data_IF_389705325764
#
_entry.id   IF_389705325764
#
_cell.length_a   1.000
_cell.length_b   1.000
_cell.length_c   1.000
_cell.angle_alpha   90.00
_cell.angle_beta   90.00
_cell.angle_gamma   90.00
#
_symmetry.space_group_name_H-M   'P 1'
#
loop_
_entity.id
_entity.type
_entity.pdbx_description
1 polymer ?
#
# COMPACT_ATOMS: atom_id res chain seq x y z
N UNK A 1 8.21 -8.95 12.98
CA UNK A 1 7.94 -7.12 13.12
C UNK A 1 6.20 -7.02 13.81
N UNK A 2 6.02 -6.52 14.40
CA UNK A 2 4.43 -6.54 14.98
C UNK A 2 3.06 -5.28 13.97
N UNK A 3 4.29 -5.05 13.35
CA UNK A 3 4.09 -3.99 11.92
C UNK A 3 5.01 -3.84 11.15
N UNK A 4 5.19 -4.03 9.84
CA UNK A 4 5.90 -3.45 8.77
C UNK A 4 5.38 -2.65 7.65
N UNK A 5 6.59 -1.75 6.75
CA UNK A 5 6.05 -1.20 6.11
C UNK A 5 7.24 -1.36 5.20
N UNK A 6 6.39 -0.66 3.91
CA UNK A 6 7.50 -0.86 2.50
C UNK A 6 7.27 0.60 1.68
N UNK A 7 8.40 1.10 1.42
CA UNK A 7 8.31 2.34 0.48
C UNK A 7 9.43 2.12 -0.42
N UNK A 8 9.42 1.85 -1.71
CA UNK A 8 10.25 2.24 -3.10
C UNK A 8 11.53 0.92 -2.43
N UNK A 9 11.14 -0.48 -2.09
CA UNK A 9 12.07 -1.28 -1.25
C UNK A 9 12.90 -0.84 -0.16
N UNK A 10 12.50 0.05 0.63
CA UNK A 10 13.11 0.52 1.96
C UNK A 10 11.83 -0.06 2.51
N UNK A 11 12.05 -1.01 3.28
CA UNK A 11 11.27 -2.30 4.80
C UNK A 11 11.77 -1.69 6.03
N UNK A 12 10.46 -1.80 7.54
CA UNK A 12 11.10 -1.08 8.65
C UNK A 12 9.72 -1.20 8.98
N UNK A 13 9.78 -0.36 10.36
CA UNK A 13 8.18 -0.61 11.21
C UNK A 13 7.50 0.69 10.42
N UNK A 14 6.04 0.75 11.11
CA UNK A 14 5.11 1.60 10.51
C UNK A 14 5.94 3.49 10.58
N UNK A 15 6.29 3.28 11.71
CA UNK A 15 6.78 4.15 12.05
C UNK A 15 8.15 4.81 12.02
N UNK A 16 9.42 4.14 11.12
CA UNK A 16 10.42 4.03 10.86
C UNK A 16 10.84 4.42 9.25
N UNK A 17 9.80 3.91 8.69
CA UNK A 17 9.83 4.37 7.23
C UNK A 17 9.26 5.31 6.57
N UNK A 18 10.04 6.68 6.06
CA UNK A 18 9.59 7.10 5.70
C UNK A 18 9.58 8.12 4.11
N UNK A 19 8.68 8.31 3.51
CA UNK A 19 8.09 8.94 2.08
C UNK A 19 8.62 10.72 2.11
N UNK A 20 9.06 10.99 1.04
CA UNK A 20 9.61 12.28 0.46
C UNK A 20 8.15 13.07 0.17
N UNK A 21 7.95 14.19 1.16
CA UNK A 21 6.81 15.11 1.07
C UNK A 21 6.27 16.13 -0.37
N UNK A 22 7.14 15.20 -1.13
CA UNK A 22 7.19 15.50 -2.80
C UNK A 22 6.46 14.31 -3.45
N UNK A 23 6.61 13.45 -2.52
CA UNK A 23 5.34 12.59 -3.64
C UNK A 23 4.03 12.97 -3.65
N UNK A 24 3.21 12.93 -5.22
CA UNK A 24 1.86 13.32 -5.62
C UNK A 24 1.40 12.75 -4.59
N UNK A 25 1.40 12.08 -4.17
CA UNK A 25 -0.15 11.35 -3.31
C UNK A 25 -0.48 12.09 -1.94
N UNK A 26 0.71 13.37 -1.34
CA UNK A 26 0.25 14.15 -0.69
C UNK A 26 -0.23 15.22 -0.92
N UNK A 27 -0.09 15.90 -1.58
CA UNK A 27 -0.90 17.33 -2.51
C UNK A 27 -1.83 17.34 -3.59
N UNK A 28 -1.85 16.17 -4.12
CA UNK A 28 -2.69 15.97 -5.72
C UNK A 28 -3.77 14.53 -5.08
N UNK A 29 -3.27 13.94 -4.39
CA UNK A 29 -3.78 12.37 -4.08
C UNK A 29 -3.57 11.49 -5.16
N UNK A 30 -2.67 12.63 -6.10
CA UNK A 30 -2.20 11.32 -7.08
C UNK A 30 -2.45 9.94 -7.71
N UNK A 31 -3.19 9.13 -7.25
CA UNK A 31 -2.58 7.74 -7.12
C UNK A 31 -3.89 6.54 -7.25
N UNK A 32 -3.44 5.82 -6.61
CA UNK A 32 -5.06 4.42 -6.77
C UNK A 32 -4.34 3.36 -5.38
N UNK A 33 -5.05 2.91 -4.57
CA UNK A 33 -4.44 2.14 -3.73
C UNK A 33 -5.61 0.73 -3.43
N UNK A 34 -5.33 -0.44 -2.82
CA UNK A 34 -5.85 -1.65 -2.19
C UNK A 34 -5.96 -2.15 -1.52
N UNK A 35 -6.32 -2.76 -0.69
CA UNK A 35 -6.47 -3.06 1.07
C UNK A 35 -6.74 -4.20 0.94
N UNK A 36 -6.47 -5.67 2.01
CA UNK A 36 -6.90 -7.02 1.92
C UNK A 36 -6.25 -7.25 3.25
N UNK A 37 -7.39 -8.03 3.96
CA UNK A 37 -7.21 -9.25 4.71
C UNK A 37 -6.15 -10.14 4.89
N UNK A 38 -5.35 -10.05 6.46
CA UNK A 38 -3.77 -11.17 6.24
C UNK A 38 -4.55 -11.80 7.51
N UNK A 39 -4.65 -13.23 7.34
CA UNK A 39 -4.85 -13.89 7.97
C UNK A 39 -3.92 -15.26 8.32
N UNK A 40 -3.01 -15.59 8.98
CA UNK A 40 -2.12 -16.63 9.19
C UNK A 40 -1.14 -16.15 8.08
N UNK A 41 -0.44 -14.85 8.29
CA UNK A 41 0.66 -14.06 6.84
C UNK A 41 -0.21 -14.89 5.43
N UNK A 42 -1.62 -15.06 5.37
CA UNK A 42 -2.10 -15.08 3.93
C UNK A 42 -3.17 -14.02 3.58
N UNK A 43 -2.86 -13.63 2.86
CA UNK A 43 -3.70 -12.44 1.88
C UNK A 43 -4.24 -13.02 1.26
N UNK A 44 -6.16 -12.37 1.39
CA UNK A 44 -7.20 -12.93 1.25
C UNK A 44 -7.22 -12.65 -0.16
N UNK A 45 -7.82 -13.26 -1.03
CA UNK A 45 -8.81 -12.78 -2.14
C UNK A 45 -7.44 -11.69 -2.82
N UNK A 46 -6.04 -12.57 -3.11
CA UNK A 46 -4.95 -11.34 -3.00
C UNK A 46 -4.68 -11.13 -4.89
N UNK A 47 -5.48 -12.28 -5.72
CA UNK A 47 -5.63 -11.96 -6.89
C UNK A 47 -6.73 -11.42 -7.54
N UNK A 48 -7.73 -11.62 -7.00
CA UNK A 48 -8.82 -10.16 -7.32
C UNK A 48 -8.36 -8.52 -6.55
N UNK A 49 -7.66 -8.68 -5.53
CA UNK A 49 -7.59 -7.46 -5.01
C UNK A 49 -6.40 -6.94 -6.02
N UNK A 50 -5.32 -7.70 -6.86
CA UNK A 50 -4.61 -7.24 -7.83
C UNK A 50 -5.17 -6.75 -9.34
N UNK A 51 -6.18 -7.68 -9.51
CA UNK A 51 -6.85 -7.28 -10.32
C UNK A 51 -7.29 -6.00 -10.61
N UNK A 52 -8.02 -5.46 -9.86
CA UNK A 52 -8.83 -4.23 -9.07
C UNK A 52 -7.33 -3.19 -9.19
N UNK A 53 -6.64 -3.21 -8.20
CA UNK A 53 -4.86 -2.65 -8.28
C UNK A 53 -4.27 -2.07 -9.68
N UNK A 54 -4.22 -2.72 -10.66
CA UNK A 54 -3.87 -2.70 -11.36
C UNK A 54 -4.44 -1.90 -12.64
N UNK A 55 -6.35 -2.69 -12.72
CA UNK A 55 -7.30 -1.97 -13.56
C UNK A 55 -7.12 -0.43 -13.00
N UNK A 56 -7.29 -0.25 -11.53
CA UNK A 56 -6.90 1.35 -11.37
C UNK A 56 -5.74 2.18 -11.73
N UNK A 57 -4.82 1.81 -11.90
CA UNK A 57 -3.50 2.39 -12.28
C UNK A 57 -3.73 2.76 -13.99
N UNK A 58 -4.72 1.41 -14.66
CA UNK A 58 -4.35 1.76 -16.17
C UNK A 58 -5.56 2.76 -16.61
N UNK A 59 -6.80 3.24 -15.66
CA UNK A 59 -7.88 3.80 -15.38
C UNK A 59 -7.36 5.34 -15.12
N UNK A 60 -6.43 5.54 -14.29
CA UNK A 60 -5.28 7.10 -14.18
C UNK A 60 -4.30 6.89 -14.74
N UNK A 61 -4.03 6.06 -15.65
CA UNK A 61 -3.06 6.49 -16.83
C UNK A 61 -1.32 6.12 -15.90
N UNK A 62 -1.51 5.25 -15.24
CA UNK A 62 -0.12 5.40 -13.99
C UNK A 62 0.67 4.41 -14.67
N UNK A 63 1.91 4.13 -14.63
CA UNK A 63 2.24 3.26 -15.20
C UNK A 63 2.94 2.24 -13.98
N UNK A 64 2.73 1.16 -13.57
CA UNK A 64 2.86 0.02 -12.75
C UNK A 64 4.18 0.71 -12.11
N UNK A 65 4.30 0.63 -10.63
CA UNK A 65 5.87 0.80 -10.18
C UNK A 65 6.42 -0.49 -10.31
N UNK A 66 5.40 -1.25 -10.59
CA UNK A 66 6.29 -2.85 -10.38
C UNK A 66 5.47 -4.27 -11.30
N UNK A 67 5.77 -5.01 -12.21
CA UNK A 67 4.61 -5.87 -12.49
C UNK A 67 4.01 -6.83 -11.72
N UNK A 68 3.00 -7.36 -11.95
CA UNK A 68 1.98 -7.96 -11.23
C UNK A 68 2.72 -9.06 -10.39
N UNK A 69 3.72 -10.15 -10.99
CA UNK A 69 3.93 -10.63 -10.01
C UNK A 69 5.18 -10.78 -9.08
N UNK A 70 5.72 -9.61 -9.30
CA UNK A 70 6.32 -8.85 -8.39
C UNK A 70 6.24 -8.52 -7.01
N UNK A 71 5.02 -7.93 -7.64
CA UNK A 71 4.45 -6.69 -7.02
C UNK A 71 3.56 -8.06 -5.78
N UNK A 72 3.02 -9.18 -6.13
CA UNK A 72 2.37 -10.08 -5.53
C UNK A 72 3.61 -10.39 -4.64
N UNK A 73 4.59 -11.07 -5.11
CA UNK A 73 6.29 -11.40 -4.29
C UNK A 73 6.24 -10.93 -3.26
N UNK A 74 6.18 -9.08 -3.86
CA UNK A 74 6.50 -8.35 -2.63
C UNK A 74 5.78 -8.01 -1.14
N UNK A 75 4.43 -7.99 -1.46
CA UNK A 75 3.48 -8.09 -0.83
C UNK A 75 3.41 -9.85 0.22
N UNK A 76 3.61 -10.60 -0.44
CA UNK A 76 3.98 -12.09 0.19
C UNK A 76 5.28 -12.07 1.31
N UNK A 77 6.31 -11.55 0.93
CA UNK A 77 7.51 -11.04 1.50
C UNK A 77 7.22 -10.20 2.62
N UNK A 78 6.66 -9.60 2.69
CA UNK A 78 6.28 -8.00 3.01
C UNK A 78 5.32 -9.18 5.09
N UNK A 79 4.32 -9.64 4.35
CA UNK A 79 3.30 -10.51 5.52
C UNK A 79 4.35 -11.41 5.92
N UNK A 80 4.87 -12.53 5.47
CA UNK A 80 5.68 -13.17 5.83
C UNK A 80 6.59 -12.69 7.45
N UNK A 81 7.32 -11.56 7.35
CA UNK A 81 8.02 -10.96 8.70
C UNK A 81 7.45 -10.54 9.58
N UNK A 82 6.19 -10.64 9.19
CA UNK A 82 5.22 -10.28 10.59
C UNK A 82 5.20 -11.24 12.16
N UNK A 83 5.35 -10.96 12.96
CA UNK A 83 5.84 -11.78 14.28
C UNK A 83 4.29 -12.42 14.98
N UNK A 84 3.14 -12.21 13.81
CA UNK A 84 2.21 -12.99 14.18
C UNK A 84 0.89 -13.32 13.65
N UNK A 85 0.54 -14.71 13.82
CA UNK A 85 -0.87 -15.00 13.25
C UNK A 85 -2.03 -14.37 13.40
N UNK A 86 -2.36 -13.39 13.93
CA UNK A 86 -3.11 -12.55 14.51
C UNK A 86 -3.95 -12.04 12.60
N UNK A 87 -5.06 -11.87 12.68
CA UNK A 87 -5.76 -11.23 11.57
C UNK A 87 -4.56 -9.65 11.44
N UNK A 88 -4.56 -9.27 10.08
CA UNK A 88 -4.25 -7.75 10.08
C UNK A 88 -4.25 -7.08 8.60
N UNK A 89 -4.39 -6.25 8.62
CA UNK A 89 -4.97 -5.17 7.33
C UNK A 89 -4.00 -4.89 6.58
N UNK A 90 -3.76 -5.41 5.11
CA UNK A 90 -2.60 -5.31 4.39
C UNK A 90 -3.07 -3.74 3.70
N UNK A 91 -2.24 -2.72 3.43
CA UNK A 91 -2.76 -1.81 2.73
C UNK A 91 -1.57 -1.36 1.15
N UNK A 92 -2.04 -1.21 0.51
CA UNK A 92 -0.34 -0.39 -0.57
C UNK A 92 -1.54 0.20 -1.54
N UNK A 93 -0.42 1.32 -1.93
CA UNK A 93 -0.76 2.35 -3.16
C UNK A 93 0.14 2.69 -3.62
N UNK A 94 0.13 2.93 -4.99
CA UNK A 94 1.29 3.61 -6.00
C UNK A 94 0.57 5.00 -6.22
N UNK A 95 1.42 5.89 -6.39
CA UNK A 95 1.76 7.37 -6.64
C UNK A 95 1.97 7.16 -8.35
N UNK A 96 1.58 8.71 -9.12
CA UNK A 96 2.10 8.74 -10.09
C UNK A 96 3.88 8.71 -10.04
N UNK A 97 3.73 9.64 -9.29
CA UNK A 97 5.37 10.22 -8.91
C UNK A 97 5.91 10.73 -8.08
N UNK A 98 6.92 10.87 -7.52
CA UNK A 98 7.84 11.94 -6.85
C UNK A 98 7.89 13.00 -7.59
N UNK A 99 8.04 14.09 -7.42
CA UNK A 99 8.28 15.35 -8.12
C UNK A 99 7.77 17.07 -8.00
N UNK A 100 8.59 17.55 -8.12
CA UNK A 100 8.34 19.19 -7.74
C UNK A 100 6.64 19.18 -8.11
N UNK A 101 6.02 20.08 -7.30
CA UNK A 101 4.17 20.43 -7.27
C UNK A 101 4.25 21.07 -8.52
N UNK A 102 3.07 20.37 -9.58
CA UNK A 102 2.87 21.37 -10.95
C UNK A 102 1.92 20.50 -11.37
N UNK A 103 0.87 20.92 -11.76
CA UNK A 103 -0.33 20.42 -11.95
C UNK A 103 -0.41 19.54 -13.26
N UNK A 104 0.53 19.92 -14.34
CA UNK A 104 0.85 18.62 -15.65
C UNK A 104 1.70 17.60 -14.98
N UNK A 105 1.33 16.34 -15.77
CA UNK A 105 2.14 15.09 -15.07
C UNK A 105 3.82 15.37 -15.35
N UNK A 106 4.56 14.48 -14.41
CA UNK A 106 5.77 14.98 -14.63
C UNK A 106 6.31 13.89 -15.84
N UNK A 107 7.37 14.39 -16.19
CA UNK A 107 7.88 13.73 -17.83
C UNK A 107 8.79 13.08 -16.82
N UNK A 108 9.20 11.81 -17.55
CA UNK A 108 10.15 10.64 -16.85
C UNK A 108 9.81 10.45 -15.48
N UNK A 109 8.96 10.44 -14.57
CA UNK A 109 8.91 10.31 -13.25
C UNK A 109 8.44 9.04 -12.90
N UNK A 110 8.67 8.01 -12.22
CA UNK A 110 8.67 6.87 -12.09
C UNK A 110 7.55 6.71 -10.85
N UNK A 111 6.03 6.14 -11.42
CA UNK A 111 5.61 5.91 -10.24
C UNK A 111 6.14 5.18 -8.90
N UNK A 112 5.72 5.21 -7.20
CA UNK A 112 6.06 5.00 -6.02
C UNK A 112 5.03 3.41 -5.31
N UNK A 113 5.56 3.27 -4.84
CA UNK A 113 5.20 2.01 -4.02
C UNK A 113 5.02 2.38 -2.62
N UNK A 114 4.27 2.26 -1.81
CA UNK A 114 3.81 2.17 -0.74
C UNK A 114 3.29 0.84 -0.31
N UNK A 115 3.47 0.69 1.06
CA UNK A 115 2.83 -0.74 1.62
C UNK A 115 2.88 -0.73 2.94
N UNK A 116 1.98 -1.24 3.78
CA UNK A 116 2.26 -1.28 5.49
C UNK A 116 0.80 -2.13 5.58
N UNK A 117 1.41 -2.58 6.69
CA UNK A 117 0.57 -4.19 7.39
C UNK A 117 0.35 -3.87 9.12
N UNK A 118 -0.38 -4.21 9.49
CA UNK A 118 -0.47 -4.25 11.38
C UNK A 118 -1.75 -4.88 11.73
N UNK A 119 -2.11 -4.77 13.03
CA UNK A 119 -3.10 -5.37 13.55
C UNK A 119 -4.19 -4.86 13.38
N UNK A 120 -5.07 -5.92 12.83
CA UNK A 120 -6.44 -5.54 12.89
C UNK A 120 -6.93 -5.50 13.96
N UNK A 121 -7.15 -4.33 14.72
CA UNK A 121 -7.86 -4.40 16.02
C UNK A 121 -9.49 -4.34 16.10
N UNK A 122 -9.92 -6.00 16.57
CA UNK A 122 -11.75 -5.73 16.72
C UNK A 122 -11.95 -5.02 17.40
N UNK A 123 -12.54 -3.44 17.24
CA UNK A 123 -13.06 -2.61 17.93
C UNK A 123 -14.93 -3.31 17.92
N UNK A 124 -15.06 -3.04 19.42
CA UNK A 124 -16.22 -3.44 19.88
C UNK A 124 -17.26 -2.74 18.70
N UNK A 125 -18.28 -3.28 18.32
CA UNK A 125 -19.76 -2.88 17.36
C UNK A 125 -19.97 -1.21 18.24
N UNK A 126 -20.71 -1.23 19.26
CA UNK A 126 -20.81 -0.13 20.10
C UNK A 126 -19.30 0.98 20.07
N UNK A 127 -18.14 0.91 20.24
CA UNK A 127 -17.29 1.94 19.91
C UNK A 127 -17.11 2.09 18.47
N UNK A 128 -17.25 0.84 17.51
CA UNK A 128 -17.28 1.69 15.97
C UNK A 128 -18.48 2.99 15.58
N UNK A 129 -20.08 2.93 16.52
CA UNK A 129 -20.43 3.66 16.43
C UNK A 129 -20.49 5.07 16.88
N UNK A 130 -19.85 5.24 18.13
CA UNK A 130 -19.15 6.02 19.26
C UNK A 130 -18.55 7.07 18.29
N UNK A 131 -17.46 6.35 17.75
CA UNK A 131 -16.26 6.90 17.29
C UNK A 131 -16.14 7.41 15.79
N UNK A 132 -17.50 8.00 15.05
CA UNK A 132 -18.40 8.44 13.84
C UNK A 132 -18.25 9.84 14.37
#
# INVERSE_FOLDING_TARGET
MKDIAYYNGKIGRIDEVQAPITDRGFYFGDGVYDAAMVNNKKIFELEDHLDRFYNSLKLLRIEPPMQRDELKKTLNELVSQLDSDAPHMLYWQSTRAVAHRMHAFPKGGKASLMAFSCLLYTSDAADDLIGV
#
